data_IF_483566393542
#
_entry.id   IF_483566393542
#
_cell.length_a   1.000
_cell.length_b   1.000
_cell.length_c   1.000
_cell.angle_alpha   90.00
_cell.angle_beta   90.00
_cell.angle_gamma   90.00
#
_symmetry.space_group_name_H-M   'P 1'
#
loop_
_entity.id
_entity.type
_entity.pdbx_description
1 polymer ?
#
# COMPACT_ATOMS: atom_id res chain seq x y z
N UNK A 1 34.73 -7.16 -29.52
CA UNK A 1 33.86 -7.52 -27.82
C UNK A 1 33.52 -6.16 -27.96
N UNK A 2 32.19 -5.25 -28.60
CA UNK A 2 31.67 -4.74 -28.12
C UNK A 2 31.15 -4.21 -26.51
N UNK A 3 32.32 -3.88 -25.79
CA UNK A 3 31.65 -3.58 -24.46
C UNK A 3 30.46 -2.46 -24.51
N UNK A 4 29.35 -3.18 -24.03
CA UNK A 4 27.96 -2.30 -23.84
C UNK A 4 28.73 -1.48 -22.30
N UNK A 5 28.94 -0.11 -22.07
CA UNK A 5 29.31 0.63 -21.25
C UNK A 5 28.13 1.17 -20.78
N UNK A 6 26.90 0.45 -20.55
CA UNK A 6 25.39 0.79 -19.46
C UNK A 6 25.73 0.46 -18.51
N UNK A 7 25.43 1.77 -17.53
CA UNK A 7 25.33 2.31 -16.26
C UNK A 7 24.05 2.47 -15.76
N UNK A 8 23.83 1.88 -14.40
CA UNK A 8 22.95 2.47 -13.89
C UNK A 8 22.99 4.12 -13.54
N UNK A 9 23.83 4.85 -13.47
CA UNK A 9 23.73 6.35 -13.74
C UNK A 9 23.25 7.11 -15.08
N UNK A 10 23.67 5.90 -16.04
CA UNK A 10 23.16 6.66 -17.28
C UNK A 10 21.24 6.02 -17.09
N UNK A 11 20.93 5.59 -17.02
CA UNK A 11 20.07 4.31 -16.76
C UNK A 11 18.90 5.34 -16.22
N UNK A 12 19.55 5.67 -14.77
CA UNK A 12 18.88 6.49 -14.29
C UNK A 12 18.27 8.03 -14.80
N UNK A 13 19.40 8.91 -15.29
CA UNK A 13 19.49 9.92 -15.60
C UNK A 13 18.57 9.65 -16.90
N UNK A 14 18.37 8.63 -17.69
CA UNK A 14 17.44 8.86 -18.98
C UNK A 14 15.98 8.64 -18.54
N UNK A 15 15.90 7.46 -17.43
CA UNK A 15 15.06 8.00 -16.65
C UNK A 15 14.17 8.76 -16.00
N UNK A 16 15.24 9.57 -15.22
CA UNK A 16 14.58 10.93 -14.55
C UNK A 16 14.12 11.94 -15.66
N UNK A 17 14.87 12.28 -16.99
CA UNK A 17 14.85 13.26 -17.98
C UNK A 17 13.60 12.97 -19.10
N UNK A 18 13.09 11.22 -19.00
CA UNK A 18 12.16 11.20 -20.05
C UNK A 18 10.95 11.34 -18.56
N UNK A 19 10.98 11.11 -17.22
CA UNK A 19 9.66 11.50 -16.42
C UNK A 19 9.13 12.47 -16.29
N UNK A 20 10.26 13.82 -16.70
CA UNK A 20 10.08 14.75 -16.58
C UNK A 20 9.58 15.75 -17.60
N UNK A 21 10.05 14.81 -18.66
CA UNK A 21 9.60 15.47 -20.35
C UNK A 21 7.81 14.76 -20.28
N UNK A 22 7.40 13.79 -19.45
CA UNK A 22 6.44 13.21 -19.96
C UNK A 22 4.88 13.56 -19.56
N UNK A 23 4.13 13.33 -21.05
CA UNK A 23 2.65 14.34 -20.81
C UNK A 23 1.76 13.61 -19.56
N UNK A 24 2.26 12.51 -18.99
CA UNK A 24 1.95 12.11 -17.60
C UNK A 24 1.98 13.05 -16.41
N UNK A 25 3.25 13.90 -16.50
CA UNK A 25 3.32 14.49 -15.45
C UNK A 25 1.69 15.43 -15.01
N UNK A 26 0.87 15.80 -15.93
CA UNK A 26 0.25 17.04 -15.76
C UNK A 26 -0.96 16.22 -14.58
N UNK A 27 -1.28 14.84 -14.56
CA UNK A 27 -2.30 14.41 -13.49
C UNK A 27 -1.80 14.54 -12.42
N UNK A 28 -2.62 14.27 -11.48
CA UNK A 28 -2.73 14.00 -9.92
C UNK A 28 -1.85 12.41 -9.54
N UNK A 29 -0.73 12.35 -9.08
CA UNK A 29 -0.08 11.60 -8.72
C UNK A 29 -0.10 10.87 -7.18
N UNK A 30 -0.15 10.01 -6.54
CA UNK A 30 0.57 9.25 -5.67
C UNK A 30 2.08 8.76 -5.92
N UNK A 31 2.68 8.70 -4.56
CA UNK A 31 4.20 8.32 -4.61
C UNK A 31 4.43 7.08 -5.55
N UNK A 32 3.30 6.05 -5.95
CA UNK A 32 3.71 5.12 -6.32
C UNK A 32 3.59 4.76 -8.17
N UNK A 33 2.89 6.13 -8.28
CA UNK A 33 2.59 6.35 -9.64
C UNK A 33 3.80 6.94 -10.38
N UNK A 34 5.04 8.01 -9.66
CA UNK A 34 6.40 8.38 -9.64
C UNK A 34 7.20 7.29 -10.18
N UNK A 35 7.17 6.31 -9.25
CA UNK A 35 8.12 5.35 -9.19
C UNK A 35 7.73 4.38 -10.70
N UNK A 36 6.54 3.83 -10.41
CA UNK A 36 6.17 3.53 -11.96
C UNK A 36 6.77 4.21 -13.28
N UNK A 37 6.56 5.05 -13.33
CA UNK A 37 7.02 5.92 -14.45
C UNK A 37 8.52 5.86 -14.88
N UNK A 38 9.21 6.25 -13.45
CA UNK A 38 10.50 5.84 -13.13
C UNK A 38 11.40 4.94 -13.97
N UNK A 39 10.67 3.84 -13.37
CA UNK A 39 10.70 2.32 -13.60
C UNK A 39 10.83 1.82 -15.25
N UNK A 40 9.43 2.57 -15.78
CA UNK A 40 9.01 2.03 -17.05
C UNK A 40 10.07 3.05 -18.17
N UNK A 41 10.36 3.71 -17.71
CA UNK A 41 11.76 4.74 -18.73
C UNK A 41 13.26 3.66 -18.48
N UNK A 42 13.19 3.27 -17.21
CA UNK A 42 14.75 2.14 -16.84
C UNK A 42 14.27 1.32 -17.81
N UNK A 43 13.21 0.79 -17.54
CA UNK A 43 13.05 -0.49 -18.89
C UNK A 43 13.26 -0.80 -19.89
N UNK A 44 12.50 0.76 -20.42
CA UNK A 44 12.70 0.82 -22.03
C UNK A 44 14.10 1.42 -22.27
N UNK A 45 14.97 1.67 -21.10
CA UNK A 45 16.59 2.25 -21.43
C UNK A 45 17.08 0.56 -21.52
N UNK A 46 17.21 -0.34 -20.67
CA UNK A 46 17.57 -1.76 -20.71
C UNK A 46 17.36 -2.38 -21.98
N UNK A 47 16.04 -2.38 -22.23
CA UNK A 47 15.52 -3.15 -24.13
C UNK A 47 16.05 -2.47 -25.12
N UNK A 48 16.56 -1.10 -24.98
CA UNK A 48 17.29 -0.41 -26.18
C UNK A 48 18.34 -1.14 -26.81
N UNK A 49 19.00 -2.23 -25.57
CA UNK A 49 20.29 -3.09 -25.99
C UNK A 49 19.49 -4.66 -26.80
N UNK A 50 19.81 -5.16 -27.82
CA UNK A 50 19.19 -6.09 -28.42
C UNK A 50 18.85 -7.13 -27.90
N UNK A 51 20.37 -7.38 -27.32
CA UNK A 51 20.49 -8.65 -26.54
C UNK A 51 19.87 -8.80 -24.95
N UNK A 52 19.77 -7.87 -24.76
CA UNK A 52 18.77 -7.73 -23.59
C UNK A 52 17.41 -7.80 -23.77
N UNK A 53 16.65 -6.62 -24.98
CA UNK A 53 15.60 -7.34 -25.86
C UNK A 53 15.32 -8.87 -25.63
N UNK A 54 15.81 -8.97 -26.15
CA UNK A 54 15.79 -11.12 -26.82
C UNK A 54 16.13 -11.96 -25.56
N UNK A 55 16.67 -11.13 -24.84
CA UNK A 55 16.97 -11.89 -23.02
C UNK A 55 15.25 -11.83 -22.68
N UNK A 56 15.02 -10.31 -22.41
CA UNK A 56 13.41 -10.27 -22.13
C UNK A 56 12.77 -11.34 -22.83
N UNK A 57 12.48 -11.02 -24.28
CA UNK A 57 11.88 -11.78 -24.84
C UNK A 57 11.16 -13.33 -24.51
N UNK A 58 12.22 -14.21 -24.24
CA UNK A 58 12.24 -15.09 -24.21
C UNK A 58 12.51 -15.77 -22.31
N UNK A 59 12.43 -14.69 -22.05
CA UNK A 59 12.72 -15.14 -20.33
C UNK A 59 11.41 -14.84 -19.73
N UNK A 60 11.09 -13.70 -20.17
CA UNK A 60 9.75 -12.70 -19.60
C UNK A 60 8.51 -13.08 -19.91
N UNK A 61 8.71 -12.95 -21.59
CA UNK A 61 7.27 -12.86 -22.37
C UNK A 61 7.34 -14.26 -22.88
N UNK A 62 7.97 -15.14 -22.77
CA UNK A 62 7.96 -16.68 -22.91
C UNK A 62 7.58 -16.56 -24.54
N UNK A 63 8.59 -15.97 -25.40
CA UNK A 63 8.41 -15.61 -27.04
C UNK A 63 9.46 -15.99 -27.71
N UNK A 64 9.49 -16.54 -28.73
CA UNK A 64 10.80 -16.70 -29.49
C UNK A 64 10.39 -15.48 -30.89
N UNK A 65 9.41 -14.36 -30.62
CA UNK A 65 9.04 -13.48 -31.30
C UNK A 65 10.25 -12.56 -31.61
N UNK A 66 11.01 -11.86 -32.48
CA UNK A 66 11.64 -10.96 -32.59
C UNK A 66 10.56 -9.53 -32.22
N UNK A 67 11.38 -8.64 -32.16
CA UNK A 67 10.79 -7.42 -31.44
C UNK A 67 12.13 -6.15 -32.43
N UNK A 68 11.06 -4.94 -32.68
CA UNK A 68 11.61 -3.66 -33.06
C UNK A 68 12.45 -2.99 -31.54
N UNK A 69 12.08 -1.75 -31.68
CA UNK A 69 12.45 -0.70 -30.09
C UNK A 69 11.01 -0.69 -29.63
N UNK A 70 11.39 -1.45 -28.17
CA UNK A 70 10.06 -1.51 -27.12
C UNK A 70 10.19 -0.17 -26.42
N UNK A 71 9.07 1.19 -26.71
CA UNK A 71 9.15 1.60 -26.63
C UNK A 71 7.64 2.33 -25.12
N UNK A 72 7.97 3.08 -24.72
CA UNK A 72 7.34 3.95 -23.73
C UNK A 72 6.27 4.39 -24.02
N UNK A 73 4.38 3.98 -24.28
CA UNK A 73 3.84 4.89 -24.66
C UNK A 73 3.26 5.19 -24.23
N UNK A 74 2.72 7.18 -24.55
CA UNK A 74 2.06 8.02 -23.24
C UNK A 74 0.58 7.67 -23.16
N UNK A 75 0.38 7.06 -21.58
CA UNK A 75 -0.72 6.85 -21.05
C UNK A 75 -1.95 7.70 -21.27
N UNK A 76 -2.71 7.79 -22.41
CA UNK A 76 -3.38 8.91 -22.88
C UNK A 76 -4.64 8.12 -22.48
N UNK A 77 -4.71 6.87 -21.51
CA UNK A 77 -6.01 6.15 -20.74
C UNK A 77 -5.11 5.21 -19.46
N UNK A 78 -6.02 5.43 -18.57
CA UNK A 78 -5.25 4.19 -17.44
C UNK A 78 -5.36 2.56 -18.14
N UNK A 79 -6.13 2.74 -19.26
CA UNK A 79 -5.96 1.41 -19.49
C UNK A 79 -4.62 0.98 -20.53
N UNK A 80 -3.88 1.68 -21.15
CA UNK A 80 -3.26 1.34 -21.86
C UNK A 80 -1.60 0.61 -21.21
N UNK A 81 -1.18 -0.37 -21.80
CA UNK A 81 0.39 -0.34 -21.47
C UNK A 81 1.36 0.44 -21.26
N UNK A 82 2.03 0.33 -20.51
CA UNK A 82 3.44 1.39 -20.02
C UNK A 82 4.18 1.08 -21.24
N UNK A 83 4.84 0.12 -21.95
CA UNK A 83 5.56 -0.31 -23.04
C UNK A 83 4.56 -0.69 -24.09
N UNK A 84 4.89 -0.64 -25.37
CA UNK A 84 4.19 -1.44 -26.26
C UNK A 84 5.96 -1.48 -27.59
N UNK A 85 5.40 -2.80 -28.28
CA UNK A 85 6.37 -3.03 -29.33
C UNK A 85 5.13 -3.85 -30.26
N UNK A 86 5.95 -4.03 -31.54
CA UNK A 86 5.37 -4.84 -32.96
C UNK A 86 6.39 -6.02 -32.65
N UNK A 87 5.45 -7.08 -32.23
CA UNK A 87 6.43 -8.12 -32.95
C UNK A 87 6.27 -8.77 -34.14
N UNK A 88 7.62 -9.06 -34.50
CA UNK A 88 7.41 -9.52 -35.87
C UNK A 88 7.15 -10.83 -36.49
N UNK A 89 6.45 -11.21 -37.20
CA UNK A 89 5.91 -12.46 -37.76
C UNK A 89 7.55 -13.77 -37.77
N UNK A 90 6.91 -14.96 -37.46
CA UNK A 90 7.51 -15.68 -37.44
C UNK A 90 7.73 -16.28 -39.50
N UNK A 91 6.98 -16.10 -40.02
CA UNK A 91 6.76 -16.62 -41.35
C UNK A 91 5.80 -15.24 -41.86
N UNK A 92 6.42 -15.37 -43.74
CA UNK A 92 6.01 -13.91 -44.25
C UNK A 92 4.30 -14.06 -44.76
N UNK A 93 3.34 -15.29 -43.83
CA UNK A 93 2.19 -15.67 -44.63
C UNK A 93 0.85 -14.97 -43.45
N UNK A 94 0.89 -13.74 -42.27
CA UNK A 94 0.48 -13.55 -41.41
C UNK A 94 0.48 -12.29 -41.46
N UNK A 95 -0.30 -11.33 -42.04
CA UNK A 95 -0.49 -9.46 -42.48
C UNK A 95 -0.42 -9.07 -41.03
N UNK A 96 -1.11 -9.94 -40.20
CA UNK A 96 -1.93 -9.27 -38.72
C UNK A 96 -0.48 -9.01 -37.93
N UNK A 97 -0.29 -7.37 -37.59
CA UNK A 97 0.87 -6.72 -36.66
C UNK A 97 0.49 -7.39 -35.21
N UNK A 98 1.47 -8.39 -34.87
CA UNK A 98 1.22 -8.97 -33.51
C UNK A 98 1.67 -8.02 -32.83
N UNK A 99 1.18 -7.50 -31.17
CA UNK A 99 1.88 -6.19 -30.72
C UNK A 99 2.15 -7.30 -28.93
N UNK A 100 3.53 -7.02 -28.42
CA UNK A 100 3.87 -6.79 -27.47
C UNK A 100 3.12 -5.63 -26.33
N UNK A 101 2.60 -5.75 -25.11
CA UNK A 101 2.51 -4.78 -23.97
C UNK A 101 3.27 -5.16 -22.90
N UNK A 102 3.59 -4.46 -22.28
CA UNK A 102 4.45 -4.59 -20.93
C UNK A 102 3.54 -3.47 -19.77
N UNK A 103 3.07 -3.78 -18.66
CA UNK A 103 2.47 -3.29 -17.34
C UNK A 103 3.31 -3.50 -16.36
N UNK A 104 3.56 -2.10 -15.92
CA UNK A 104 4.65 -2.44 -15.00
C UNK A 104 3.40 -1.90 -13.55
N UNK A 105 3.63 -2.46 -12.22
CA UNK A 105 2.86 -2.09 -11.11
C UNK A 105 4.04 -2.59 -10.02
N UNK A 106 4.22 -1.55 -8.65
CA UNK A 106 4.46 -1.50 -7.68
C UNK A 106 3.82 -1.37 -6.28
N UNK A 107 2.51 -1.11 -6.55
CA UNK A 107 1.10 -1.13 -6.03
C UNK A 107 0.28 -2.42 -6.02
N UNK A 108 -0.73 -1.79 -5.39
CA UNK A 108 -2.49 -2.80 -5.57
C UNK A 108 -2.42 -3.98 -6.77
N UNK A 109 -2.23 -5.07 -6.68
CA UNK A 109 -2.36 -6.00 -7.56
C UNK A 109 -3.93 -5.48 -8.79
N UNK A 110 -3.26 -5.98 -10.15
CA UNK A 110 -4.24 -6.00 -11.00
C UNK A 110 -5.39 -6.78 -11.09
N UNK A 111 -6.44 -6.41 -10.95
CA UNK A 111 -7.95 -6.98 -11.34
C UNK A 111 -7.95 -7.99 -12.17
N UNK A 112 -8.65 -9.37 -12.87
CA UNK A 112 -8.65 -10.04 -13.86
C UNK A 112 -9.43 -8.73 -15.12
N UNK A 113 -10.57 -7.51 -14.41
CA UNK A 113 -10.94 -6.89 -15.47
C UNK A 113 -10.21 -5.71 -15.51
N UNK A 114 -8.92 -5.44 -14.74
CA UNK A 114 -8.39 -4.64 -15.48
C UNK A 114 -7.08 -4.58 -16.44
N UNK A 115 -6.41 -6.55 -16.20
CA UNK A 115 -6.01 -7.35 -17.14
C UNK A 115 -7.02 -7.15 -18.49
N UNK A 116 -7.91 -7.61 -18.47
CA UNK A 116 -8.60 -7.68 -19.77
C UNK A 116 -8.80 -7.15 -20.74
N UNK A 117 -8.90 -5.29 -19.82
CA UNK A 117 -8.98 -3.91 -20.23
C UNK A 117 -7.76 -3.76 -21.25
N UNK A 118 -6.33 -4.06 -20.64
CA UNK A 118 -4.74 -4.15 -21.08
C UNK A 118 -5.12 -4.73 -22.29
N UNK A 119 -4.87 -5.72 -22.10
CA UNK A 119 -5.38 -6.75 -22.91
C UNK A 119 -5.63 -6.45 -24.51
N UNK A 120 -7.38 -6.12 -23.92
CA UNK A 120 -7.78 -5.52 -24.89
C UNK A 120 -7.14 -4.28 -26.12
N UNK A 121 -6.38 -3.82 -24.69
CA UNK A 121 -5.90 -2.11 -25.68
C UNK A 121 -4.71 -2.73 -26.96
N UNK A 122 -4.48 -3.47 -26.80
CA UNK A 122 -3.48 -4.24 -28.05
C UNK A 122 -4.05 -4.35 -29.12
N UNK A 123 -5.07 -4.90 -29.37
CA UNK A 123 -6.01 -5.49 -30.31
C UNK A 123 -6.68 -6.52 -30.18
N UNK A 124 -7.65 -6.99 -30.98
CA UNK A 124 -8.18 -8.45 -31.16
C UNK A 124 -7.81 -9.28 -31.64
N UNK A 125 -6.65 -9.62 -31.97
CA UNK A 125 -5.73 -10.53 -32.17
C UNK A 125 -5.29 -11.83 -31.27
N UNK A 126 -5.51 -12.53 -30.99
CA UNK A 126 -5.36 -14.09 -30.02
C UNK A 126 -3.77 -13.85 -29.70
N UNK A 127 -3.01 -13.19 -31.02
CA UNK A 127 -1.21 -13.73 -30.68
C UNK A 127 -0.84 -12.46 -29.71
N UNK A 128 -1.96 -11.35 -29.26
CA UNK A 128 -1.11 -10.18 -28.65
C UNK A 128 -0.76 -10.49 -27.46
N UNK A 129 0.44 -10.58 -26.97
CA UNK A 129 0.93 -11.03 -25.64
C UNK A 129 0.87 -9.48 -24.58
N UNK A 130 0.53 -9.72 -23.40
CA UNK A 130 0.39 -8.71 -22.59
C UNK A 130 1.30 -8.80 -21.25
N UNK A 131 2.46 -8.97 -21.04
CA UNK A 131 3.09 -8.90 -19.87
C UNK A 131 3.00 -7.96 -18.19
N UNK A 132 2.43 -8.86 -17.63
CA UNK A 132 2.78 -7.79 -16.38
C UNK A 132 3.02 -8.29 -15.20
N UNK A 133 4.17 -7.31 -14.87
CA UNK A 133 5.20 -6.95 -13.79
C UNK A 133 4.93 -6.56 -12.42
N UNK A 134 4.41 -7.83 -11.52
CA UNK A 134 4.15 -7.08 -10.06
C UNK A 134 4.74 -7.52 -9.22
N UNK A 135 4.82 -6.71 -7.96
CA UNK A 135 5.71 -7.70 -6.75
C UNK A 135 5.17 -8.57 -6.40
N UNK A 136 6.09 -9.78 -5.64
CA UNK A 136 5.62 -11.36 -5.07
C UNK A 136 4.22 -10.88 -4.86
N UNK A 137 4.35 -10.49 -3.65
CA UNK A 137 2.98 -9.93 -2.84
C UNK A 137 1.48 -9.70 -3.03
N UNK A 138 1.66 -9.15 -4.42
CA UNK A 138 0.45 -8.96 -4.97
C UNK A 138 0.21 -9.51 -6.43
N UNK A 139 1.01 -10.68 -6.73
CA UNK A 139 1.22 -11.72 -7.86
C UNK A 139 0.34 -12.58 -7.26
N UNK A 140 0.75 -13.35 -6.01
CA UNK A 140 -0.28 -14.21 -5.16
C UNK A 140 -1.77 -13.88 -4.91
N UNK A 141 -2.03 -12.57 -4.69
CA UNK A 141 -3.15 -12.24 -4.75
C UNK A 141 -3.72 -12.49 -5.91
N UNK A 142 -3.66 -11.81 -7.02
CA UNK A 142 -4.27 -12.08 -8.54
C UNK A 142 -4.30 -13.16 -8.90
N UNK A 143 -3.17 -14.38 -8.57
CA UNK A 143 -3.57 -15.90 -8.80
C UNK A 143 -4.89 -16.32 -7.65
N UNK A 144 -4.69 -15.90 -6.74
CA UNK A 144 -5.55 -16.28 -5.51
C UNK A 144 -6.74 -15.99 -6.03
N UNK A 145 -7.08 -14.67 -5.96
CA UNK A 145 -8.36 -14.25 -6.05
C UNK A 145 -9.41 -14.93 -7.58
N UNK A 146 -8.11 -15.09 -8.82
CA UNK A 146 -8.50 -15.72 -9.77
C UNK A 146 -8.92 -17.17 -9.45
N UNK A 147 -8.57 -17.97 -8.83
CA UNK A 147 -8.68 -19.08 -8.29
C UNK A 147 -9.98 -19.63 -7.54
N UNK A 148 -10.57 -18.17 -6.59
CA UNK A 148 -11.53 -18.27 -6.10
C UNK A 148 -12.32 -17.89 -6.63
N UNK A 149 -12.85 -16.83 -7.38
CA UNK A 149 -13.31 -16.57 -8.17
C UNK A 149 -13.96 -18.06 -9.03
N UNK A 150 -12.93 -19.01 -9.56
CA UNK A 150 -12.91 -20.56 -10.53
C UNK A 150 -13.91 -21.12 -9.30
N UNK A 151 -13.59 -20.85 -8.15
CA UNK A 151 -14.45 -21.83 -7.28
C UNK A 151 -16.15 -21.74 -7.03
N UNK A 152 -16.05 -20.38 -6.81
CA UNK A 152 -17.36 -19.70 -6.98
C UNK A 152 -18.75 -19.74 -7.89
N UNK A 153 -17.67 -20.22 -9.36
CA UNK A 153 -18.16 -20.00 -10.25
C UNK A 153 -18.43 -21.58 -10.42
N UNK A 154 -17.92 -22.57 -10.53
CA UNK A 154 -17.90 -23.82 -10.29
C UNK A 154 -19.24 -24.29 -9.28
N UNK A 155 -19.54 -23.63 -7.99
CA UNK A 155 -20.35 -24.04 -7.42
C UNK A 155 -21.56 -23.69 -7.52
N UNK A 156 -21.65 -22.22 -8.30
CA UNK A 156 -23.06 -21.69 -9.12
C UNK A 156 -23.46 -22.82 -10.14
N UNK A 157 -22.99 -22.99 -10.85
CA UNK A 157 -22.64 -24.35 -12.06
C UNK A 157 -23.36 -25.42 -11.70
N UNK A 158 -22.62 -26.22 -10.66
CA UNK A 158 -23.42 -27.10 -9.34
C UNK A 158 -24.38 -26.88 -8.80
N UNK A 159 -24.83 -25.41 -9.13
CA UNK A 159 -26.18 -25.80 -8.56
C UNK A 159 -27.45 -24.84 -9.42
N UNK A 160 -27.08 -25.24 -10.89
CA UNK A 160 -27.87 -24.83 -12.08
C UNK A 160 -27.74 -26.01 -13.05
N UNK A 161 -28.68 -27.37 -13.15
CA UNK A 161 -28.55 -28.19 -13.87
C UNK A 161 -29.02 -27.46 -15.17
N UNK A 162 -28.62 -28.12 -16.09
CA UNK A 162 -29.11 -27.43 -17.65
C UNK A 162 -29.89 -26.85 -18.02
N UNK A 163 -28.95 -25.33 -18.76
CA UNK A 163 -29.78 -25.54 -20.21
C UNK A 163 -28.43 -24.81 -20.57
N UNK A 164 -27.89 -25.34 -21.93
CA UNK A 164 -27.23 -24.31 -22.88
C UNK A 164 -27.51 -23.47 -23.45
N UNK A 165 -26.50 -22.22 -23.37
CA UNK A 165 -26.44 -21.81 -24.64
C UNK A 165 -25.71 -20.48 -24.02
N UNK A 166 -24.14 -20.19 -24.60
CA UNK A 166 -23.40 -19.09 -24.45
C UNK A 166 -21.90 -19.99 -24.08
N UNK A 167 -21.53 -20.33 -24.73
CA UNK A 167 -19.94 -20.34 -24.36
C UNK A 167 -19.13 -19.59 -23.74
N UNK A 168 -18.23 -19.47 -22.75
CA UNK A 168 -16.86 -19.13 -23.06
C UNK A 168 -16.41 -17.85 -22.27
N UNK A 169 -16.90 -17.23 -21.23
CA UNK A 169 -16.49 -16.45 -20.03
C UNK A 169 -15.31 -16.80 -19.15
N UNK A 170 -14.65 -17.33 -18.90
CA UNK A 170 -13.68 -18.49 -18.27
C UNK A 170 -13.05 -17.38 -17.26
N UNK A 171 -12.97 -17.84 -15.67
CA UNK A 171 -12.45 -16.86 -14.96
C UNK A 171 -11.28 -17.63 -14.84
N UNK A 172 -10.21 -17.61 -15.92
CA UNK A 172 -8.68 -17.59 -16.03
C UNK A 172 -8.21 -15.90 -16.59
N UNK A 173 -7.14 -15.95 -16.46
CA UNK A 173 -6.40 -15.17 -16.84
C UNK A 173 -6.29 -14.88 -18.46
N UNK A 174 -6.85 -13.62 -19.14
CA UNK A 174 -7.12 -13.80 -20.05
C UNK A 174 -6.27 -14.06 -21.14
N UNK A 175 -6.46 -14.67 -22.25
CA UNK A 175 -5.49 -15.24 -22.90
C UNK A 175 -4.42 -14.54 -23.58
N UNK A 176 -3.19 -14.86 -23.66
CA UNK A 176 -1.95 -14.06 -23.94
C UNK A 176 -1.63 -12.76 -22.71
N UNK A 177 -1.94 -13.46 -21.72
CA UNK A 177 -1.55 -12.66 -20.53
C UNK A 177 -0.28 -13.64 -19.94
N UNK A 178 1.03 -12.71 -19.53
CA UNK A 178 1.79 -13.61 -18.48
C UNK A 178 2.02 -12.31 -17.71
N UNK A 179 2.04 -13.23 -16.41
CA UNK A 179 2.33 -12.49 -15.42
C UNK A 179 3.54 -12.88 -14.46
N UNK A 180 4.14 -11.96 -14.24
CA UNK A 180 5.83 -12.02 -13.61
C UNK A 180 5.78 -11.18 -12.28
N UNK A 181 7.18 -11.36 -11.65
CA UNK A 181 7.46 -10.56 -10.76
C UNK A 181 8.76 -9.63 -10.81
N UNK A 182 8.89 -8.53 -9.82
CA UNK A 182 10.22 -8.15 -10.32
C UNK A 182 11.20 -8.86 -9.18
N UNK A 183 10.98 -9.60 -8.53
CA UNK A 183 11.37 -10.78 -7.48
C UNK A 183 11.90 -11.35 -8.45
N UNK A 184 11.18 -12.44 -9.83
CA UNK A 184 11.39 -13.18 -10.49
C UNK A 184 12.79 -12.75 -12.00
N UNK A 185 12.17 -11.44 -12.35
CA UNK A 185 13.14 -10.60 -12.70
C UNK A 185 14.26 -10.11 -12.22
N UNK A 186 14.64 -10.14 -10.62
CA UNK A 186 15.74 -10.13 -10.05
C UNK A 186 16.82 -11.15 -10.20
N UNK A 187 16.12 -12.26 -10.41
CA UNK A 187 16.56 -14.46 -10.12
C UNK A 187 16.96 -14.25 -11.68
N UNK A 188 16.26 -13.91 -12.62
CA UNK A 188 16.43 -14.20 -14.09
C UNK A 188 16.89 -13.91 -14.99
N UNK A 189 17.02 -12.53 -15.02
CA UNK A 189 17.64 -11.71 -16.11
C UNK A 189 19.07 -11.58 -15.71
N UNK A 190 19.41 -11.43 -14.71
CA UNK A 190 20.84 -11.19 -14.51
C UNK A 190 21.85 -12.24 -15.04
N UNK A 191 20.82 -13.69 -15.17
CA UNK A 191 21.22 -15.18 -15.74
C UNK A 191 20.80 -15.21 -17.32
N UNK A 192 20.46 -14.33 -17.85
CA UNK A 192 19.77 -14.17 -18.93
C UNK A 192 20.64 -13.41 -19.76
N UNK A 193 20.92 -12.23 -19.67
CA UNK A 193 21.64 -10.90 -19.95
C UNK A 193 22.67 -10.82 -18.61
N UNK A 194 23.71 -11.54 -18.61
CA UNK A 194 25.34 -11.20 -17.85
C UNK A 194 25.71 -9.90 -18.16
N UNK A 195 26.03 -9.02 -19.21
CA UNK A 195 25.79 -8.03 -19.62
C UNK A 195 25.77 -6.76 -19.17
N UNK A 196 24.06 -6.82 -18.49
CA UNK A 196 23.00 -5.81 -18.15
C UNK A 196 22.97 -6.04 -16.44
N UNK A 197 23.31 -7.42 -15.96
CA UNK A 197 22.93 -8.11 -14.71
C UNK A 197 22.43 -6.84 -13.32
N UNK A 198 23.31 -6.24 -13.21
CA UNK A 198 23.19 -4.85 -12.24
C UNK A 198 22.05 -4.25 -12.68
N UNK A 199 21.99 -3.95 -14.13
CA UNK A 199 20.63 -2.98 -14.47
C UNK A 199 19.19 -3.76 -14.31
N UNK A 200 19.64 -4.78 -14.49
CA UNK A 200 18.23 -5.78 -13.96
C UNK A 200 17.83 -5.98 -12.68
N UNK A 201 19.30 -6.18 -12.17
CA UNK A 201 19.13 -6.24 -10.25
C UNK A 201 19.01 -4.82 -9.80
N UNK A 202 18.92 -3.83 -10.10
CA UNK A 202 18.33 -2.13 -9.64
C UNK A 202 17.48 -2.17 -10.12
N UNK A 203 16.62 -2.71 -11.55
CA UNK A 203 15.13 -2.11 -11.55
C UNK A 203 14.15 -3.14 -10.87
N UNK A 204 14.96 -4.22 -10.68
CA UNK A 204 14.19 -5.03 -10.20
C UNK A 204 13.73 -5.18 -8.16
N UNK A 205 15.14 -4.61 -8.27
CA UNK A 205 15.31 -4.28 -6.78
C UNK A 205 14.30 -2.71 -6.24
N UNK A 206 14.50 -1.77 -6.90
CA UNK A 206 13.20 -0.67 -6.79
C UNK A 206 12.14 -1.10 -7.13
N UNK A 207 11.64 -1.87 -8.07
CA UNK A 207 10.15 -2.23 -8.47
C UNK A 207 9.66 -2.82 -7.29
N UNK A 208 10.59 -4.20 -6.47
CA UNK A 208 10.10 -5.04 -5.78
C UNK A 208 9.82 -4.21 -4.57
N UNK A 209 10.67 -3.12 -4.00
CA UNK A 209 10.99 -2.09 -2.68
C UNK A 209 9.67 -1.06 -3.17
N UNK A 210 9.45 -0.87 -4.52
CA UNK A 210 8.55 0.22 -4.56
C UNK A 210 7.75 0.42 -4.01
N UNK A 211 6.81 1.32 -3.51
CA UNK A 211 5.92 1.50 -2.48
C UNK A 211 5.66 0.81 -0.98
N UNK A 212 6.74 -0.10 -1.15
CA UNK A 212 7.14 -0.62 0.17
C UNK A 212 7.76 0.56 1.41
N UNK A 213 7.25 0.33 2.54
CA UNK A 213 7.05 1.68 3.02
C UNK A 213 7.99 2.03 4.06
N UNK A 214 9.77 1.88 3.16
CA UNK A 214 10.70 1.90 3.79
C UNK A 214 10.95 3.22 5.16
N UNK A 215 11.21 2.28 6.25
CA UNK A 215 11.17 2.85 7.68
C UNK A 215 12.53 3.49 7.78
N UNK A 216 12.66 4.90 7.42
CA UNK A 216 13.93 5.42 7.20
C UNK A 216 14.09 6.57 7.70
N UNK A 217 13.21 6.76 8.53
CA UNK A 217 13.09 8.05 9.91
C UNK A 217 14.45 7.78 11.11
N UNK A 218 15.60 8.39 10.96
CA UNK A 218 16.16 8.35 12.15
C UNK A 218 15.85 8.68 13.80
N UNK A 219 14.98 7.57 13.89
CA UNK A 219 14.35 8.14 14.99
C UNK A 219 14.98 7.25 16.38
N UNK A 220 15.06 7.71 17.49
CA UNK A 220 15.66 6.83 18.59
C UNK A 220 14.09 6.13 18.81
N UNK A 221 13.78 5.13 18.69
CA UNK A 221 12.93 4.37 19.15
C UNK A 221 13.11 4.07 20.85
N UNK A 222 13.55 3.63 21.53
CA UNK A 222 13.82 3.86 22.89
C UNK A 222 13.64 4.66 23.07
N UNK A 223 14.42 5.95 22.79
CA UNK A 223 14.01 7.22 23.60
C UNK A 223 12.46 7.71 23.80
N UNK A 224 11.66 7.29 22.32
CA UNK A 224 10.29 8.26 22.13
C UNK A 224 9.31 6.74 23.02
N UNK A 225 9.56 5.44 23.11
CA UNK A 225 8.53 4.96 23.40
C UNK A 225 8.61 4.23 24.39
N UNK A 226 9.89 4.28 25.35
CA UNK A 226 10.19 4.04 26.86
C UNK A 226 9.53 5.29 27.66
N UNK A 227 9.58 6.69 27.44
CA UNK A 227 9.43 7.48 28.30
C UNK A 227 8.12 8.15 28.50
N UNK A 228 7.69 7.88 29.67
CA UNK A 228 6.15 8.09 30.19
C UNK A 228 5.63 9.41 29.65
N UNK A 229 6.16 10.47 29.49
CA UNK A 229 6.00 12.14 29.14
C UNK A 229 5.71 12.03 27.47
N UNK A 230 6.25 11.18 26.64
CA UNK A 230 5.80 10.73 25.51
C UNK A 230 4.55 10.10 24.97
N UNK A 231 4.23 8.86 25.97
CA UNK A 231 3.32 8.18 25.65
C UNK A 231 1.92 8.64 26.24
N UNK A 232 2.18 9.66 27.39
CA UNK A 232 1.07 10.49 28.23
C UNK A 232 0.57 11.70 26.88
N UNK A 233 1.33 12.23 26.66
CA UNK A 233 0.97 13.21 25.55
C UNK A 233 0.47 12.24 24.63
N UNK A 234 1.02 11.71 23.80
CA UNK A 234 0.23 11.44 22.69
C UNK A 234 -1.02 10.53 23.05
N UNK A 235 -1.24 10.18 24.28
CA UNK A 235 -2.69 9.71 24.56
C UNK A 235 -3.52 11.16 25.03
N UNK A 236 -3.22 12.08 24.80
CA UNK A 236 -4.05 13.22 25.71
C UNK A 236 -3.85 13.68 24.09
N UNK A 237 -3.02 13.20 22.98
CA UNK A 237 -3.91 13.78 21.70
C UNK A 237 -4.56 12.77 20.97
N UNK A 238 -5.28 11.42 21.14
CA UNK A 238 -5.74 10.30 21.02
C UNK A 238 -7.35 10.74 21.61
N UNK A 239 -7.34 11.23 23.26
CA UNK A 239 -8.29 11.65 23.66
C UNK A 239 -9.13 12.92 22.76
N UNK A 240 -8.21 13.47 22.70
CA UNK A 240 -8.98 14.69 21.82
C UNK A 240 -9.31 14.24 20.37
N UNK A 241 -8.95 13.64 19.74
CA UNK A 241 -9.71 12.81 18.84
C UNK A 241 -10.79 12.04 18.68
N UNK A 242 -10.78 11.34 19.90
CA UNK A 242 -11.92 10.28 20.68
C UNK A 242 -13.14 11.31 20.83
N UNK A 243 -12.91 12.21 21.54
CA UNK A 243 -13.64 13.45 22.36
C UNK A 243 -14.38 13.55 20.44
N UNK A 244 -13.62 14.57 19.61
CA UNK A 244 -14.15 14.97 18.56
C UNK A 244 -15.00 14.11 17.72
N UNK A 245 -13.74 12.76 17.61
CA UNK A 245 -15.10 11.64 16.82
C UNK A 245 -16.06 11.69 17.22
N UNK A 246 -16.62 11.65 18.34
CA UNK A 246 -17.63 11.03 19.45
C UNK A 246 -18.63 12.55 18.60
N UNK A 247 -18.18 13.72 19.38
CA UNK A 247 -18.93 14.68 19.03
C UNK A 247 -19.34 14.79 17.34
N UNK A 248 -18.56 15.31 16.72
CA UNK A 248 -19.08 15.13 15.40
C UNK A 248 -19.51 14.15 14.36
N UNK A 249 -19.00 13.30 14.70
CA UNK A 249 -19.50 11.97 13.92
C UNK A 249 -20.26 10.91 14.58
N UNK A 250 -20.75 10.97 16.20
CA UNK A 250 -21.14 9.77 16.95
C UNK A 250 -20.54 8.26 16.64
N UNK A 251 -19.16 8.28 15.90
CA UNK A 251 -18.28 6.98 16.22
C UNK A 251 -17.31 7.31 16.94
N UNK A 252 -16.95 5.82 17.02
CA UNK A 252 -15.33 5.72 17.61
C UNK A 252 -14.76 5.95 16.60
N UNK A 253 -13.17 6.28 16.32
CA UNK A 253 -12.11 6.09 15.69
C UNK A 253 -11.29 4.52 15.48
N UNK A 254 -10.89 4.54 14.64
CA UNK A 254 -10.53 2.64 14.06
C UNK A 254 -9.21 3.28 12.83
N UNK A 255 -8.48 2.13 12.51
CA UNK A 255 -7.70 2.31 11.87
C UNK A 255 -8.54 1.84 10.75
N UNK A 256 -7.95 2.47 9.43
CA UNK A 256 -9.02 1.92 7.79
C UNK A 256 -8.49 1.00 7.60
N UNK A 257 -9.39 -0.13 6.95
CA UNK A 257 -9.51 -1.39 6.70
C UNK A 257 -9.40 -1.22 4.93
N UNK A 258 -9.34 0.01 4.29
CA UNK A 258 -9.67 -0.14 3.22
C UNK A 258 -8.64 -0.87 2.12
N UNK A 259 -9.03 -1.76 1.28
CA UNK A 259 -8.36 -2.43 0.61
C UNK A 259 -7.17 -1.21 -0.72
N UNK A 260 -5.88 -1.72 -0.41
CA UNK A 260 -5.22 -1.07 -1.40
C UNK A 260 -4.88 0.02 -0.70
N UNK A 261 -5.19 0.37 0.59
CA UNK A 261 -4.47 1.90 1.39
C UNK A 261 -2.92 1.22 1.22
N UNK A 262 -2.09 2.43 1.51
CA UNK A 262 -0.52 2.27 1.52
C UNK A 262 -0.12 2.81 2.82
N UNK A 263 -0.59 3.25 3.57
CA UNK A 263 -0.23 3.51 4.51
C UNK A 263 -1.21 3.27 6.16
N UNK A 264 -1.14 3.75 7.14
CA UNK A 264 -1.58 3.46 8.56
C UNK A 264 -2.53 4.37 8.41
N UNK A 265 -4.00 4.64 8.45
CA UNK A 265 -4.33 5.57 8.74
C UNK A 265 -5.57 5.63 9.88
N UNK A 266 -5.61 6.29 10.60
CA UNK A 266 -6.45 6.32 12.08
C UNK A 266 -7.58 7.28 11.97
N UNK A 267 -8.77 7.22 11.30
CA UNK A 267 -9.79 7.32 10.79
C UNK A 267 -11.30 7.45 11.51
N UNK A 268 -11.79 8.37 11.85
CA UNK A 268 -13.53 7.88 12.08
C UNK A 268 -14.38 9.03 10.94
N UNK A 269 -15.05 8.44 10.54
CA UNK A 269 -16.12 8.90 9.21
C UNK A 269 -16.22 8.91 8.22
N UNK A 270 -14.24 9.04 7.60
CA UNK A 270 -14.00 9.24 6.21
C UNK A 270 -14.67 8.62 5.31
N UNK A 271 -14.95 9.00 3.86
CA UNK A 271 -15.43 8.66 2.66
C UNK A 271 -15.23 9.40 1.96
N UNK A 272 -15.45 8.79 0.78
CA UNK A 272 -15.56 9.12 -0.99
C UNK A 272 -16.06 10.84 -0.90
N UNK A 273 -17.61 10.41 -0.32
CA UNK A 273 -18.66 11.73 -0.51
C UNK A 273 -18.55 12.92 0.59
N UNK A 274 -17.79 12.22 1.70
CA UNK A 274 -18.19 13.24 3.14
C UNK A 274 -16.71 13.40 3.99
N UNK A 275 -16.51 14.27 4.26
CA UNK A 275 -14.98 14.64 5.53
C UNK A 275 -15.51 13.75 6.59
N UNK A 276 -14.84 13.22 6.94
CA UNK A 276 -14.14 12.95 8.63
C UNK A 276 -12.98 13.25 8.83
N UNK A 277 -12.31 12.51 10.08
CA UNK A 277 -11.97 13.01 10.97
C UNK A 277 -10.54 12.10 10.77
N UNK A 278 -9.03 12.58 11.16
CA UNK A 278 -8.24 11.75 10.92
C UNK A 278 -7.42 11.92 11.81
N UNK A 279 -6.54 11.20 12.79
CA UNK A 279 -4.71 11.22 13.17
C UNK A 279 -3.74 11.22 12.54
N UNK A 280 -3.46 12.18 12.09
CA UNK A 280 -2.31 12.33 10.71
C UNK A 280 -1.15 12.97 11.50
N UNK A 281 -0.08 13.43 10.54
CA UNK A 281 0.84 14.38 10.99
C UNK A 281 0.87 15.52 11.28
N UNK A 282 1.68 15.90 12.34
CA UNK A 282 1.34 16.99 13.19
C UNK A 282 1.70 18.15 12.32
N UNK A 283 0.79 19.01 11.93
CA UNK A 283 0.79 20.39 11.37
C UNK A 283 0.48 21.37 12.59
N UNK A 284 2.01 22.25 12.27
CA UNK A 284 1.52 22.95 14.06
C UNK A 284 1.13 23.34 15.01
N UNK A 285 1.51 21.79 15.46
CA UNK A 285 1.08 21.28 16.78
C UNK A 285 -0.19 20.67 16.93
N UNK A 286 -0.82 20.42 15.30
CA UNK A 286 -2.09 19.96 15.48
C UNK A 286 -2.09 18.43 15.16
N UNK A 287 -2.54 17.23 15.66
CA UNK A 287 -2.62 16.03 14.58
C UNK A 287 -3.71 15.81 14.66
N UNK A 288 -5.16 16.15 14.84
CA UNK A 288 -6.17 15.71 14.75
C UNK A 288 -6.45 16.71 13.57
N UNK A 289 -7.27 16.27 12.49
CA UNK A 289 -7.52 16.81 11.02
C UNK A 289 -9.17 16.24 10.51
N UNK A 290 -9.28 17.53 10.14
CA UNK A 290 -10.77 16.75 8.92
C UNK A 290 -10.07 16.67 7.40
N UNK A 291 -10.65 15.66 7.41
CA UNK A 291 -10.30 14.89 5.82
C UNK A 291 -11.27 14.29 5.03
N UNK A 292 -11.28 14.89 3.64
CA UNK A 292 -12.37 14.18 2.79
C UNK A 292 -11.00 13.43 1.75
N UNK A 293 -11.78 12.26 1.06
CA UNK A 293 -10.58 11.64 0.28
C UNK A 293 -10.37 12.67 -0.55
N UNK A 294 -9.28 12.60 -0.74
CA UNK A 294 -8.47 13.26 -2.22
C UNK A 294 -8.53 14.34 -2.17
N UNK A 295 -8.48 15.76 -0.99
CA UNK A 295 -8.46 16.42 -0.53
C UNK A 295 -7.25 16.70 0.76
N UNK A 296 -6.48 18.25 0.30
CA UNK A 296 -5.74 18.42 1.63
C UNK A 296 -6.10 18.02 3.20
N UNK A 297 -5.95 17.65 3.88
CA UNK A 297 -6.21 17.75 5.29
C UNK A 297 -5.91 19.13 5.95
N UNK A 298 -7.03 18.91 6.60
CA UNK A 298 -7.51 20.76 7.15
C UNK A 298 -7.21 20.49 8.68
N UNK A 299 -6.17 20.99 9.65
CA UNK A 299 -5.98 20.66 11.15
C UNK A 299 -7.24 21.81 11.84
N UNK A 300 -7.78 20.20 12.83
CA UNK A 300 -8.53 20.73 13.78
C UNK A 300 -7.92 21.52 14.69
N UNK A 301 -8.06 23.22 15.51
CA UNK A 301 -8.01 23.80 15.81
C UNK A 301 -7.84 23.58 17.82
N UNK A 302 -7.61 22.45 18.20
CA UNK A 302 -7.35 21.60 19.37
C UNK A 302 -6.49 20.82 19.42
N UNK A 303 -5.66 21.36 20.15
CA UNK A 303 -4.54 20.69 21.01
C UNK A 303 -4.41 19.63 22.47
N UNK A 304 -3.67 19.37 23.09
CA UNK A 304 -3.63 18.31 24.45
C UNK A 304 -4.84 18.93 25.30
N UNK A 305 -5.55 18.91 25.68
CA UNK A 305 -5.96 19.22 26.47
C UNK A 305 -6.04 18.48 28.02
N UNK A 306 -5.61 19.67 29.11
CA UNK A 306 -4.89 19.55 30.75
C UNK A 306 -5.66 19.78 31.72
N UNK A 307 -6.62 20.19 31.44
CA UNK A 307 -8.03 21.11 32.50
C UNK A 307 -9.11 20.52 32.02
N UNK A 308 -9.89 20.42 32.89
CA UNK A 308 -11.84 20.35 32.72
C UNK A 308 -12.35 21.37 31.64
N UNK A 309 -11.47 22.71 31.91
CA UNK A 309 -12.50 23.82 31.78
C UNK A 309 -12.01 23.72 29.88
N UNK A 310 -10.81 23.72 29.59
CA UNK A 310 -10.64 23.34 27.85
C UNK A 310 -10.96 21.89 27.62
N UNK A 311 -11.47 20.75 28.17
CA UNK A 311 -12.24 19.77 28.01
C UNK A 311 -13.64 20.27 27.62
N UNK A 312 -14.25 21.09 28.50
CA UNK A 312 -15.45 21.75 28.33
C UNK A 312 -15.46 22.94 26.94
N UNK A 313 -14.41 23.84 26.98
CA UNK A 313 -14.86 24.65 25.75
C UNK A 313 -14.04 23.74 24.45
N UNK A 314 -13.54 22.80 24.48
CA UNK A 314 -13.10 21.87 23.31
C UNK A 314 -14.44 21.38 22.70
N UNK A 315 -15.33 20.84 24.15
CA UNK A 315 -16.28 20.21 23.13
C UNK A 315 -17.84 21.06 23.18
N UNK A 316 -18.10 22.45 23.10
CA UNK A 316 -18.51 23.35 23.29
C UNK A 316 -18.29 23.67 21.60
N UNK A 317 -16.90 24.04 21.33
CA UNK A 317 -16.31 24.52 19.60
C UNK A 317 -17.04 22.96 18.94
N UNK A 318 -16.77 21.96 19.18
CA UNK A 318 -16.88 20.84 18.50
C UNK A 318 -18.91 20.65 18.42
N UNK A 319 -19.11 21.31 19.19
CA UNK A 319 -21.23 21.01 19.07
C UNK A 319 -21.37 21.87 18.02
N UNK A 320 -20.63 23.35 18.07
CA UNK A 320 -21.22 24.39 17.09
C UNK A 320 -20.65 23.83 16.14
N UNK A 321 -19.58 23.06 15.85
CA UNK A 321 -19.29 22.54 14.37
C UNK A 321 -19.99 21.96 14.29
N UNK A 322 -20.63 20.93 15.02
CA UNK A 322 -21.85 19.85 14.85
C UNK A 322 -22.79 20.28 14.21
N UNK A 323 -23.56 21.07 14.80
CA UNK A 323 -24.78 21.83 14.56
C UNK A 323 -24.91 22.36 12.98
N UNK A 324 -23.32 22.97 12.31
CA UNK A 324 -23.33 23.35 11.19
C UNK A 324 -22.95 22.67 10.22
N UNK A 325 -23.72 21.53 8.89
CA UNK A 325 -23.35 20.51 8.87
C UNK A 325 -22.41 20.94 7.24
N UNK A 326 -22.25 22.05 7.03
CA UNK A 326 -21.56 22.27 5.62
C UNK A 326 -19.94 21.53 5.73
N UNK A 327 -19.38 21.81 6.91
CA UNK A 327 -17.67 20.67 6.96
C UNK A 327 -17.49 19.68 6.85
N UNK A 328 -18.95 18.77 6.55
CA UNK A 328 -19.30 17.93 5.92
C UNK A 328 -19.19 17.25 4.42
N UNK A 329 -19.20 18.51 3.19
CA UNK A 329 -18.91 18.72 2.11
C UNK A 329 -18.18 19.99 1.98
N UNK A 330 -17.46 20.62 2.68
CA UNK A 330 -16.09 21.43 2.67
C UNK A 330 -15.77 21.96 3.94
N UNK A 331 -14.51 20.72 3.85
CA UNK A 331 -13.57 21.10 5.00
C UNK A 331 -13.31 22.25 5.74
N UNK A 332 -12.93 23.40 4.69
CA UNK A 332 -13.01 24.48 4.66
C UNK A 332 -13.72 25.40 5.62
N UNK A 333 -15.17 25.11 5.51
CA UNK A 333 -15.97 25.47 6.61
C UNK A 333 -15.73 25.26 7.96
N UNK A 334 -14.57 24.65 8.17
CA UNK A 334 -14.35 24.87 9.69
C UNK A 334 -13.97 26.12 10.29
N UNK A 335 -14.72 26.81 11.49
CA UNK A 335 -13.80 27.63 12.21
C UNK A 335 -12.59 27.52 12.38
N UNK A 336 -11.93 28.61 11.98
CA UNK A 336 -10.18 29.04 12.39
C UNK A 336 -10.59 29.34 13.42
N UNK A 337 -9.42 29.46 14.80
CA UNK A 337 -8.89 29.87 15.66
C UNK A 337 -7.24 30.55 15.23
N UNK A 338 -7.16 32.07 15.82
CA UNK A 338 -6.07 32.84 15.96
C UNK A 338 -5.12 31.70 16.93
N UNK A 339 -5.22 31.36 17.83
CA UNK A 339 -4.98 30.50 18.88
C UNK A 339 -5.75 29.12 19.20
N UNK A 340 -4.22 28.29 19.78
CA UNK A 340 -4.80 26.99 19.44
C UNK A 340 -5.60 26.28 20.84
N UNK A 341 -6.23 25.50 21.31
CA UNK A 341 -7.14 25.57 22.38
C UNK A 341 -6.33 24.16 23.05
N UNK A 342 -5.66 24.41 23.79
CA UNK A 342 -4.47 23.62 24.38
C UNK A 342 -3.16 23.59 24.18
N UNK A 343 -2.47 22.71 24.76
CA UNK A 343 -1.40 22.13 24.86
C UNK A 343 -0.82 21.82 23.50
N UNK A 344 -0.16 22.68 22.21
CA UNK A 344 0.59 21.82 20.69
C UNK A 344 1.55 20.44 21.10
N UNK A 345 1.35 19.30 19.65
CA UNK A 345 2.19 18.47 20.43
C UNK A 345 3.25 18.43 19.94
N UNK A 346 4.32 17.90 20.85
CA UNK A 346 5.90 17.85 20.94
C UNK A 346 6.25 17.03 19.43
N UNK A 347 7.81 17.81 19.01
CA UNK A 347 8.04 16.62 17.88
C UNK A 347 8.44 15.15 18.53
N UNK A 348 8.59 14.97 19.50
CA UNK A 348 8.88 13.80 20.22
C UNK A 348 7.24 12.83 19.92
N UNK A 349 6.31 13.72 20.58
CA UNK A 349 5.07 12.90 19.64
C UNK A 349 4.94 12.74 17.85
N UNK A 350 5.74 13.45 17.40
CA UNK A 350 5.18 13.15 16.17
C UNK A 350 6.41 12.21 15.84
N UNK A 351 7.45 12.09 15.98
CA UNK A 351 8.44 10.71 16.06
C UNK A 351 8.10 9.37 16.78
N UNK A 352 7.03 9.64 17.67
CA UNK A 352 6.20 8.25 18.38
C UNK A 352 5.62 7.85 17.50
N UNK A 353 4.66 8.62 16.99
CA UNK A 353 3.34 8.38 15.63
C UNK A 353 4.10 7.87 14.36
N UNK A 354 5.45 8.07 14.19
CA UNK A 354 5.88 8.32 12.68
C UNK A 354 6.49 6.10 12.75
N UNK A 355 6.57 6.62 14.09
CA UNK A 355 7.33 5.14 14.62
C UNK A 355 5.88 3.75 14.96
N UNK A 356 5.15 3.52 15.67
CA UNK A 356 3.70 3.42 15.66
C UNK A 356 2.52 2.79 14.35
N UNK A 357 2.77 3.89 13.38
CA UNK A 357 2.44 4.25 12.19
C UNK A 357 2.89 2.61 11.57
N UNK A 358 4.53 3.01 11.25
CA UNK A 358 5.38 2.51 10.74
C UNK A 358 4.94 0.59 10.80
N UNK A 359 5.09 0.67 12.59
CA UNK A 359 4.70 -0.75 13.06
C UNK A 359 3.35 -1.42 12.73
N UNK A 360 2.54 -0.32 12.66
CA UNK A 360 0.75 -0.35 12.23
C UNK A 360 0.53 -0.37 10.64
N UNK A 361 1.76 -0.36 9.95
CA UNK A 361 1.52 -0.06 8.88
C UNK A 361 1.05 -1.19 7.93
N UNK A 362 0.03 -1.53 7.58
CA UNK A 362 -0.67 -2.22 6.15
C UNK A 362 -0.02 -3.03 5.15
N UNK A 363 1.04 -2.58 4.49
CA UNK A 363 1.65 -2.79 3.60
C UNK A 363 2.84 -3.77 4.36
N UNK A 364 3.59 -3.66 5.06
CA UNK A 364 4.52 -3.84 6.11
C UNK A 364 3.73 -5.64 6.75
N UNK A 365 2.54 -5.30 6.94
CA UNK A 365 1.97 -6.45 7.73
C UNK A 365 1.79 -7.39 7.08
N UNK A 366 1.42 -7.21 5.29
CA UNK A 366 0.92 -7.76 4.03
C UNK A 366 2.36 -8.69 3.63
N UNK A 367 3.62 -7.89 3.83
CA UNK A 367 4.33 -8.58 3.44
C UNK A 367 5.01 -9.66 4.52
N UNK A 368 4.25 -9.22 5.65
CA UNK A 368 4.98 -10.34 6.59
C UNK A 368 3.52 -11.83 6.49
N UNK A 369 2.79 -11.72 5.53
CA UNK A 369 1.77 -11.97 5.58
C UNK A 369 0.76 -12.30 6.48
N UNK A 370 0.17 -11.11 6.83
CA UNK A 370 -0.88 -10.89 8.14
C UNK A 370 -1.99 -9.61 6.74
N UNK A 371 -2.80 -9.78 6.91
CA UNK A 371 -3.81 -8.81 6.23
C UNK A 371 -4.45 -8.28 7.65
N UNK A 372 -5.21 -6.81 7.47
CA UNK A 372 -6.10 -6.16 8.29
C UNK A 372 -7.51 -7.06 8.51
N UNK A 373 -7.78 -7.48 9.95
CA UNK A 373 -9.13 -7.67 9.91
C UNK A 373 -10.19 -6.98 9.60
N UNK A 374 -11.54 -7.55 9.45
CA UNK A 374 -12.63 -6.31 8.89
C UNK A 374 -12.96 -5.86 9.79
N UNK A 375 -13.23 -4.45 9.29
CA UNK A 375 -13.78 -2.97 9.91
C UNK A 375 -14.42 -3.53 11.32
N UNK A 376 -15.75 -4.03 11.02
CA UNK A 376 -16.12 -4.61 12.28
C UNK A 376 -15.50 -5.58 13.34
N UNK A 377 -14.42 -6.23 13.18
CA UNK A 377 -13.28 -6.47 13.82
C UNK A 377 -12.14 -5.72 14.63
N UNK A 378 -12.36 -4.53 13.79
CA UNK A 378 -10.72 -3.91 14.31
C UNK A 378 -10.96 -3.06 15.39
N UNK A 379 -9.92 -3.36 16.63
CA UNK A 379 -10.11 -2.57 17.81
C UNK A 379 -10.28 -1.27 17.75
N UNK A 380 -11.24 -0.28 17.79
CA UNK A 380 -11.19 1.12 18.05
C UNK A 380 -10.19 1.82 19.05
N UNK A 381 -9.56 2.80 19.02
CA UNK A 381 -9.12 3.62 19.87
C UNK A 381 -9.71 3.50 21.10
N UNK A 382 -9.83 3.16 22.35
CA UNK A 382 -10.65 2.31 23.61
C UNK A 382 -9.41 4.05 24.27
N UNK A 383 -10.26 4.07 25.66
CA UNK A 383 -9.72 4.64 26.62
C UNK A 383 -8.27 3.90 26.97
N UNK A 384 -8.03 2.57 26.90
CA UNK A 384 -6.80 2.52 27.66
C UNK A 384 -5.95 1.58 26.69
N UNK A 385 -6.08 1.42 25.16
CA UNK A 385 -5.51 1.15 24.04
C UNK A 385 -5.84 1.53 22.59
N UNK A 386 -4.32 1.77 22.20
CA UNK A 386 -4.47 1.69 20.53
C UNK A 386 -4.08 0.93 19.91
N UNK A 387 -4.79 -0.01 19.10
CA UNK A 387 -4.28 -1.23 18.10
C UNK A 387 -5.33 -1.39 16.89
N UNK A 388 -4.69 -2.57 16.35
CA UNK A 388 -4.70 -2.63 15.06
C UNK A 388 -5.18 -4.32 15.04
N UNK A 389 -6.22 -4.94 14.36
CA UNK A 389 -6.27 -6.31 14.99
C UNK A 389 -6.09 -6.78 13.08
N UNK A 390 -5.67 -8.14 12.88
CA UNK A 390 -4.74 -8.81 11.70
C UNK A 390 -5.56 -9.95 11.76
N UNK A 391 -5.69 -10.89 10.94
CA UNK A 391 -5.52 -11.88 10.56
C UNK A 391 -4.12 -12.72 9.57
N UNK A 392 -4.08 -14.04 9.53
CA UNK A 392 -2.77 -14.64 8.90
C UNK A 392 -3.23 -15.27 7.69
N UNK A 393 -2.54 -14.52 6.36
CA UNK A 393 -3.36 -14.90 5.12
C UNK A 393 -3.20 -16.75 5.29
N UNK A 394 -4.10 -17.53 4.47
CA UNK A 394 -3.98 -18.53 4.44
C UNK A 394 -4.17 -19.19 5.29
N UNK A 395 -4.42 -18.64 6.16
CA UNK A 395 -4.71 -19.57 7.84
C UNK A 395 -6.25 -19.75 8.02
N UNK A 396 -7.39 -20.83 7.89
CA UNK A 396 -8.78 -20.71 7.81
C UNK A 396 -9.41 -20.76 8.99
N UNK A 397 -8.63 -20.91 10.10
CA UNK A 397 -9.07 -20.82 11.29
C UNK A 397 -9.74 -19.99 11.97
N UNK A 398 -9.82 -18.63 11.38
CA UNK A 398 -10.10 -17.49 11.81
C UNK A 398 -9.55 -16.61 12.89
N UNK A 399 -8.19 -17.59 13.44
CA UNK A 399 -7.53 -16.71 14.35
C UNK A 399 -7.21 -15.59 14.17
N UNK A 400 -7.20 -14.19 15.00
CA UNK A 400 -7.64 -13.27 15.43
C UNK A 400 -5.77 -12.62 16.11
N UNK A 401 -4.95 -12.01 15.33
CA UNK A 401 -3.95 -11.32 16.35
C UNK A 401 -4.18 -9.84 16.25
N UNK A 402 -3.76 -9.36 17.33
CA UNK A 402 -3.31 -7.91 17.72
C UNK A 402 -2.02 -7.08 17.76
N UNK A 403 -1.79 -5.96 17.15
CA UNK A 403 -0.57 -4.81 17.64
C UNK A 403 -1.63 -4.13 18.29
N UNK A 404 -0.97 -3.43 19.20
CA UNK A 404 -1.31 -2.50 20.45
C UNK A 404 -0.32 -2.21 21.27
N UNK A 405 -0.78 -0.93 21.57
CA UNK A 405 -0.09 0.19 22.90
C UNK A 405 -0.97 0.36 23.62
N UNK A 406 -0.29 0.86 25.04
CA UNK A 406 -0.93 1.33 26.07
C UNK A 406 -2.04 0.07 26.98
N UNK A 407 -2.19 -0.18 27.98
CA UNK A 407 -2.97 -1.07 28.69
C UNK A 407 -3.52 -0.84 30.06
N UNK A 408 -4.00 0.63 30.05
CA UNK A 408 -4.29 1.09 31.13
C UNK A 408 -5.07 2.66 30.93
N UNK A 409 -6.20 3.50 31.49
CA UNK A 409 -5.94 5.13 31.23
C UNK A 409 -4.92 5.47 31.70
N UNK A 410 -3.48 4.95 32.22
CA UNK A 410 -2.00 6.05 31.99
C UNK A 410 -1.33 5.18 31.31
N UNK A 411 -0.69 5.80 30.18
CA UNK A 411 -0.01 5.06 29.57
C UNK A 411 1.50 5.37 29.82
N UNK A 412 2.27 4.45 31.02
CA UNK A 412 3.32 4.57 30.97
C UNK A 412 4.18 4.25 30.03
N UNK A 413 4.49 3.91 28.96
CA UNK A 413 4.82 3.63 27.16
C UNK A 413 4.50 3.12 26.84
N UNK A 414 4.65 3.74 25.41
CA UNK A 414 4.16 3.11 23.70
C UNK A 414 4.97 1.33 23.29
N UNK A 415 5.82 1.17 24.08
CA UNK A 415 5.97 -0.32 23.97
C UNK A 415 4.86 -1.30 23.25
N UNK A 416 4.79 -1.62 21.99
CA UNK A 416 4.45 -2.44 21.04
C UNK A 416 4.44 -3.65 21.90
N UNK A 417 2.98 -4.17 21.63
CA UNK A 417 2.42 -5.42 21.98
C UNK A 417 2.00 -6.04 21.20
N UNK A 418 1.84 -7.33 20.62
CA UNK A 418 1.58 -8.43 19.83
C UNK A 418 0.81 -9.89 20.59
N UNK A 419 -0.44 -9.75 19.92
CA UNK A 419 -1.42 -10.71 20.71
C UNK A 419 -1.57 -11.86 19.91
N UNK A 420 -1.88 -13.44 20.56
CA UNK A 420 -2.86 -13.97 19.63
C UNK A 420 -4.18 -13.85 20.42
N UNK A 421 -5.05 -13.79 19.97
CA UNK A 421 -6.41 -13.36 20.70
C UNK A 421 -6.92 -14.98 20.96
N UNK A 422 -7.12 -15.31 22.22
CA UNK A 422 -7.61 -16.61 22.28
C UNK A 422 -8.96 -16.97 21.72
N UNK A 423 -9.19 -17.98 20.78
CA UNK A 423 -10.36 -18.62 20.16
C UNK A 423 -10.27 -20.25 20.07
N UNK A 424 -11.20 -20.91 20.30
CA UNK A 424 -11.08 -22.49 20.04
C UNK A 424 -10.43 -23.09 21.32
N UNK A 425 -10.30 -22.93 22.48
CA UNK A 425 -9.63 -23.76 23.34
C UNK A 425 -8.09 -23.48 23.61
N UNK A 426 -7.82 -22.04 22.91
CA UNK A 426 -6.21 -21.83 22.87
C UNK A 426 -6.09 -20.75 23.82
N UNK A 427 -4.84 -20.69 24.43
CA UNK A 427 -4.73 -19.49 25.85
C UNK A 427 -4.06 -18.14 24.82
N UNK A 428 -4.85 -17.44 25.69
CA UNK A 428 -4.34 -15.62 24.65
C UNK A 428 -2.70 -15.85 25.12
N UNK A 429 -1.75 -15.18 24.26
CA UNK A 429 -0.12 -15.05 24.15
C UNK A 429 -0.29 -13.75 24.17
N UNK A 430 0.94 -13.06 24.48
CA UNK A 430 0.96 -11.85 24.60
C UNK A 430 2.60 -11.28 24.46
N UNK A 431 3.13 -10.74 23.48
CA UNK A 431 4.52 -10.44 23.62
C UNK A 431 4.18 -8.70 23.49
N UNK A 432 5.49 -8.06 25.12
CA UNK A 432 6.14 -6.79 24.62
C UNK A 432 7.16 -7.02 24.15
N UNK A 433 7.65 -5.93 22.85
CA UNK A 433 8.36 -5.56 21.74
C UNK A 433 9.14 -4.31 22.44
N UNK A 434 10.41 -4.38 23.22
CA UNK A 434 11.05 -2.97 23.86
C UNK A 434 12.28 -2.95 22.84
N UNK A 435 12.11 -1.51 22.53
CA UNK A 435 13.54 -1.14 21.37
C UNK A 435 14.84 -1.35 22.32
N UNK A 436 15.76 -2.00 21.44
CA UNK A 436 17.08 -1.94 21.94
C UNK A 436 18.07 -1.27 21.40
N UNK A 437 19.02 -0.71 22.53
CA UNK A 437 20.01 0.37 22.21
C UNK A 437 20.58 0.52 21.40
N UNK A 438 20.98 1.37 20.54
CA UNK A 438 21.66 1.72 18.90
C UNK A 438 20.81 0.92 17.39
N UNK A 439 19.51 0.61 18.00
CA UNK A 439 18.50 -0.08 16.84
C UNK A 439 18.02 0.73 15.85
N UNK A 440 18.06 0.46 14.86
CA UNK A 440 17.54 1.29 13.86
C UNK A 440 16.00 0.84 13.63
N UNK A 441 15.47 1.90 12.91
CA UNK A 441 14.24 2.21 13.06
C UNK A 441 13.07 1.02 12.24
N UNK A 442 14.22 0.42 11.08
CA UNK A 442 13.44 -0.63 10.47
C UNK A 442 13.84 -1.89 10.86
N UNK A 443 15.13 -2.19 11.70
CA UNK A 443 15.54 -3.41 12.89
C UNK A 443 14.37 -3.33 13.81
N UNK A 444 14.00 -2.39 14.48
CA UNK A 444 13.14 -2.18 15.18
C UNK A 444 11.69 -2.57 15.06
N UNK A 445 10.84 -2.27 13.86
CA UNK A 445 9.75 -2.25 13.54
C UNK A 445 9.75 -3.65 12.97
N UNK A 446 10.48 -4.48 12.26
CA UNK A 446 10.77 -5.95 11.84
C UNK A 446 10.71 -6.96 12.86
N UNK A 447 11.31 -6.46 14.18
CA UNK A 447 11.49 -6.96 15.24
C UNK A 447 10.04 -7.67 15.83
N UNK A 448 8.90 -5.93 15.73
CA UNK A 448 7.73 -6.48 16.07
C UNK A 448 6.68 -7.18 15.28
N UNK A 449 7.06 -7.19 13.88
CA UNK A 449 6.67 -8.04 12.68
C UNK A 449 7.18 -9.39 13.23
N UNK A 450 8.51 -9.54 13.65
CA UNK A 450 8.77 -11.23 13.67
C UNK A 450 8.18 -12.14 14.78
N UNK A 451 7.80 -11.07 16.39
CA UNK A 451 7.02 -11.47 17.38
C UNK A 451 5.83 -12.04 16.90
N UNK A 452 5.14 -11.07 16.47
CA UNK A 452 3.53 -11.20 15.76
C UNK A 452 3.83 -12.32 14.77
N UNK A 453 4.58 -13.04 13.55
CA UNK A 453 4.64 -14.54 13.24
C UNK A 453 4.87 -15.46 14.22
N UNK A 454 5.90 -15.40 14.90
CA UNK A 454 6.23 -15.97 16.28
C UNK A 454 5.25 -16.77 16.67
N UNK A 455 4.36 -15.72 16.84
CA UNK A 455 2.19 -16.15 17.68
C UNK A 455 1.42 -17.44 16.35
N UNK A 456 2.01 -17.32 15.27
CA UNK A 456 1.53 -17.91 14.35
C UNK A 456 2.51 -19.67 14.49
N UNK A 457 3.43 -19.90 15.02
CA UNK A 457 4.14 -20.91 14.81
C UNK A 457 3.60 -21.95 16.34
N UNK A 458 2.64 -22.61 16.48
CA UNK A 458 2.18 -23.44 17.59
C UNK A 458 2.85 -24.12 17.10
N UNK A 459 3.45 -24.48 18.52
CA UNK A 459 4.61 -25.66 18.91
C UNK A 459 3.79 -27.55 18.86
#
# INVERSE_FOLDING_TARGET
MARSYATVGQMMSYAIDRSVVSPDVQMPRDRNRDVELLLRHMLEFVLMAARSRDAFLRTVAQTDHTTGSITSAPRMRSTSPDLIAELLPSSSDTDDSVRLGISLRVGEPFSVRQLSRLRRALGTSPQHLLVVITRRSDLADSEGAAEQDRREQLDRQGARGDEETGADQQAALPQGVITFSWHRLAKRMPKADPGHAHLWETIAEIGENAGSPVVQYPLNARRLLTRPSTAQELRGHLDVFHLASRTLLGTSPHFSTRRGQTGAHLQAGVSRQRSGLEFGEVDRGRPVHVLRTGEKPVPLDIGRLETDEERAQAKEQLEAIARHGSWRTDPGAIPRRTELLGTPASPEVEGARLLLWAVMNPMLLRDRGFDLAPARRQPALTATSLGLRLLQRGDDSGTTYRIWVGESRHWGSLIPRVTREGGGGESEETYAVAPRKKQSTADFVWEVHKALRSLTITH
#
